data_IF_589845969042
#
_entry.id   IF_589845969042
#
_cell.length_a   1.000
_cell.length_b   1.000
_cell.length_c   1.000
_cell.angle_alpha   90.00
_cell.angle_beta   90.00
_cell.angle_gamma   90.00
#
_symmetry.space_group_name_H-M   'P 1'
#
loop_
_entity.id
_entity.type
_entity.pdbx_description
1 polymer ?
#
# COMPACT_ATOMS: atom_id res chain seq x y z
N UNK A 1 30.73 -12.13 -5.21
CA UNK A 1 29.78 -11.39 -4.33
C UNK A 1 29.03 -12.67 -3.71
N UNK A 2 29.28 -12.74 -2.70
CA UNK A 2 28.25 -13.89 -1.98
C UNK A 2 27.42 -12.89 -0.37
N UNK A 3 26.65 -13.61 0.00
CA UNK A 3 25.81 -13.23 0.99
C UNK A 3 26.64 -13.89 1.80
N UNK A 4 26.92 -12.83 3.09
CA UNK A 4 27.61 -13.36 3.97
C UNK A 4 26.74 -13.41 5.74
N UNK A 5 25.69 -12.65 5.51
CA UNK A 5 24.72 -12.24 6.69
C UNK A 5 23.73 -11.69 6.12
N UNK A 6 22.51 -11.71 6.84
CA UNK A 6 21.09 -10.52 7.36
C UNK A 6 20.76 -10.55 8.42
N UNK A 7 20.18 -9.68 8.41
CA UNK A 7 20.32 -9.07 9.76
C UNK A 7 18.39 -7.98 9.89
N UNK A 8 17.59 -8.78 10.44
CA UNK A 8 16.36 -8.05 10.22
C UNK A 8 16.29 -7.43 11.63
N UNK A 9 15.89 -6.13 11.58
CA UNK A 9 15.79 -4.83 12.57
C UNK A 9 14.03 -4.29 12.77
N UNK A 10 13.65 -4.41 13.74
CA UNK A 10 12.37 -4.11 13.88
C UNK A 10 12.26 -2.66 14.16
N UNK A 11 11.61 -1.79 13.72
CA UNK A 11 11.23 -0.55 13.58
C UNK A 11 9.88 -0.06 14.13
N UNK A 12 9.83 1.12 14.85
CA UNK A 12 8.59 2.11 14.78
C UNK A 12 8.20 3.33 14.69
N UNK A 13 7.81 3.27 13.92
CA UNK A 13 7.45 4.92 12.90
C UNK A 13 6.29 5.81 13.71
N UNK A 14 6.38 6.49 14.53
CA UNK A 14 5.57 7.03 15.16
C UNK A 14 4.15 8.23 14.42
N UNK A 15 3.31 7.71 14.26
CA UNK A 15 2.15 8.93 13.74
C UNK A 15 1.97 10.14 14.67
N UNK A 16 1.41 11.12 14.00
CA UNK A 16 0.66 12.27 14.32
C UNK A 16 -0.59 12.03 15.71
N UNK A 17 -1.17 11.33 14.68
CA UNK A 17 -2.71 10.72 15.63
C UNK A 17 -3.16 9.14 15.15
N UNK A 18 -4.14 8.40 15.76
CA UNK A 18 -4.17 7.31 15.52
C UNK A 18 -5.19 7.11 14.16
N UNK A 19 -4.96 6.43 12.74
CA UNK A 19 -5.64 6.22 11.87
C UNK A 19 -6.57 5.47 11.91
N UNK A 20 -7.81 5.36 11.55
CA UNK A 20 -8.84 4.54 11.52
C UNK A 20 -8.97 4.18 9.98
N UNK A 21 -9.32 3.01 9.97
CA UNK A 21 -9.86 2.10 8.43
C UNK A 21 -10.69 1.20 8.86
N UNK A 22 -11.60 0.50 7.93
CA UNK A 22 -12.62 -0.33 8.14
C UNK A 22 -11.71 -1.55 9.09
N UNK A 23 -10.90 -2.33 8.81
CA UNK A 23 -10.26 -2.98 9.81
C UNK A 23 -9.70 -3.22 10.93
N UNK A 24 -9.96 -1.56 11.22
CA UNK A 24 -9.80 -1.48 12.52
C UNK A 24 -8.88 -0.02 12.77
N UNK A 25 -7.82 0.22 14.15
CA UNK A 25 -7.04 1.36 14.13
C UNK A 25 -5.46 0.82 14.06
N UNK A 26 -4.80 1.99 13.29
CA UNK A 26 -3.17 2.16 13.58
C UNK A 26 -3.20 3.15 14.74
N UNK A 27 -2.64 2.44 16.05
CA UNK A 27 -2.50 3.71 17.28
C UNK A 27 -1.65 3.68 17.41
N UNK A 28 -1.34 5.15 16.92
CA UNK A 28 -0.14 6.17 16.67
C UNK A 28 1.41 5.64 16.34
N UNK A 29 1.27 4.27 15.71
CA UNK A 29 2.32 3.58 15.28
C UNK A 29 2.24 2.70 14.02
N UNK A 30 3.79 2.89 13.07
CA UNK A 30 3.69 1.81 12.16
C UNK A 30 5.04 1.09 12.56
N UNK A 31 4.72 -0.40 12.30
CA UNK A 31 5.97 -1.36 13.05
C UNK A 31 6.48 -1.88 11.49
N UNK A 32 7.86 -1.58 11.50
CA UNK A 32 8.30 -2.13 9.96
C UNK A 32 9.93 -2.88 10.28
N UNK A 33 10.20 -3.75 9.20
CA UNK A 33 10.96 -4.93 9.74
C UNK A 33 11.86 -3.81 8.55
N UNK A 34 13.23 -3.06 9.11
CA UNK A 34 14.64 -3.02 8.30
C UNK A 34 15.36 -4.51 8.50
N UNK A 35 15.79 -4.76 6.96
CA UNK A 35 16.41 -5.69 6.50
C UNK A 35 17.94 -5.36 5.68
N UNK A 36 18.82 -5.74 6.67
CA UNK A 36 20.16 -5.15 6.34
C UNK A 36 20.89 -6.87 5.66
N UNK A 37 21.32 -6.90 3.84
CA UNK A 37 22.34 -8.24 4.15
C UNK A 37 23.74 -8.06 3.42
N UNK A 38 24.41 -8.53 4.41
CA UNK A 38 25.85 -8.31 3.67
C UNK A 38 26.57 -9.32 3.08
N UNK A 39 27.64 -9.09 2.45
CA UNK A 39 28.45 -9.48 1.24
C UNK A 39 29.71 -9.58 2.13
N UNK A 40 30.44 -10.72 1.03
CA UNK A 40 31.59 -11.01 1.25
C UNK A 40 32.63 -9.58 0.61
N UNK A 41 32.00 -9.00 -0.26
CA UNK A 41 33.08 -7.80 -0.77
C UNK A 41 32.40 -6.53 -0.01
N UNK A 42 32.08 -6.53 1.44
CA UNK A 42 31.66 -5.17 1.92
C UNK A 42 30.84 -4.26 2.06
N UNK A 43 29.53 -4.98 0.61
CA UNK A 43 28.58 -3.82 0.17
C UNK A 43 27.63 -4.50 1.09
N UNK A 44 26.92 -3.79 1.77
CA UNK A 44 25.26 -3.92 2.37
C UNK A 44 24.48 -3.16 1.60
N UNK A 45 22.96 -4.23 1.21
CA UNK A 45 21.85 -3.85 0.86
C UNK A 45 21.15 -3.62 1.62
N UNK A 46 19.90 -2.73 1.73
CA UNK A 46 19.03 -2.84 2.91
C UNK A 46 17.72 -2.79 1.60
N UNK A 47 16.56 -3.28 2.57
CA UNK A 47 15.63 -4.19 2.43
C UNK A 47 14.39 -3.47 3.53
N UNK A 48 12.91 -3.58 2.92
CA UNK A 48 12.44 -3.39 4.00
C UNK A 48 10.74 -4.33 3.63
N UNK A 49 9.83 -4.38 5.04
CA UNK A 49 9.09 -5.27 5.04
C UNK A 49 8.04 -4.90 5.76
N UNK A 50 6.45 -4.32 5.49
CA UNK A 50 5.63 -3.91 6.42
C UNK A 50 4.99 -4.67 7.59
N UNK A 51 4.87 -4.12 8.88
CA UNK A 51 4.22 -5.00 9.99
C UNK A 51 5.17 -6.31 10.59
N UNK A 52 4.99 -7.32 11.69
CA UNK A 52 5.73 -8.37 11.69
C UNK A 52 6.21 -8.21 13.11
N UNK A 53 6.66 -7.18 13.04
CA UNK A 53 7.61 -7.12 14.69
C UNK A 53 8.56 -7.77 14.63
N UNK A 54 8.86 -8.57 16.19
CA UNK A 54 9.95 -9.51 16.51
C UNK A 54 9.48 -10.39 15.79
N UNK A 55 8.42 -11.32 15.46
CA UNK A 55 8.10 -12.67 14.78
C UNK A 55 8.85 -12.74 13.45
N UNK A 56 8.97 -11.33 13.02
CA UNK A 56 9.42 -11.11 11.66
C UNK A 56 11.21 -11.71 11.92
N UNK A 57 11.64 -11.03 12.68
CA UNK A 57 13.06 -10.93 12.73
C UNK A 57 13.22 -12.46 13.07
N UNK A 58 12.57 -13.15 13.72
CA UNK A 58 13.11 -14.85 13.71
C UNK A 58 12.85 -15.58 12.71
N UNK A 59 11.39 -14.99 11.65
CA UNK A 59 11.39 -15.51 10.38
C UNK A 59 12.43 -15.63 9.30
N UNK A 60 12.77 -14.32 9.78
CA UNK A 60 14.37 -14.06 8.96
C UNK A 60 15.95 -14.48 9.14
N UNK A 61 15.48 -14.86 10.65
CA UNK A 61 16.60 -15.87 10.94
C UNK A 61 16.57 -17.06 10.82
N UNK A 62 15.67 -17.33 10.55
CA UNK A 62 15.04 -18.96 9.69
C UNK A 62 15.11 -19.10 8.26
N UNK A 63 15.27 -17.89 7.71
CA UNK A 63 15.27 -17.95 6.08
C UNK A 63 16.84 -17.80 6.45
N UNK A 64 17.91 -17.20 6.81
CA UNK A 64 19.25 -17.39 6.78
C UNK A 64 19.85 -18.34 6.31
N UNK A 65 19.51 -19.43 6.92
CA UNK A 65 20.77 -20.80 6.04
C UNK A 65 20.28 -21.13 4.32
N UNK A 66 19.86 -20.34 4.19
CA UNK A 66 18.73 -20.32 2.87
C UNK A 66 19.48 -19.38 1.98
N UNK A 67 20.14 -18.32 2.58
CA UNK A 67 20.80 -17.16 1.91
C UNK A 67 22.07 -17.04 1.54
N UNK A 68 22.92 -17.92 3.16
CA UNK A 68 24.13 -17.45 3.08
C UNK A 68 24.91 -18.57 2.20
N UNK A 69 26.24 -17.49 1.55
CA UNK A 69 26.63 -18.07 0.22
C UNK A 69 25.86 -17.79 -0.82
N UNK A 70 25.22 -17.61 -1.09
CA UNK A 70 23.72 -17.19 -2.16
C UNK A 70 24.65 -16.03 -2.93
N UNK A 71 24.47 -16.22 -4.52
CA UNK A 71 24.66 -14.65 -5.08
C UNK A 71 23.86 -13.94 -5.18
N UNK A 72 24.15 -12.28 -4.81
CA UNK A 72 22.71 -11.60 -5.09
C UNK A 72 22.34 -11.34 -6.06
N UNK A 73 23.30 -11.56 -7.19
CA UNK A 73 22.51 -11.01 -9.08
C UNK A 73 21.85 -11.69 -9.37
N UNK A 74 21.81 -13.43 -8.65
CA UNK A 74 20.74 -14.67 -9.11
C UNK A 74 19.46 -14.20 -8.65
N UNK A 75 18.46 -13.46 -9.19
CA UNK A 75 17.27 -12.87 -8.07
C UNK A 75 16.23 -13.98 -8.25
N UNK A 76 16.12 -14.72 -9.47
CA UNK A 76 15.35 -16.12 -9.71
C UNK A 76 15.37 -17.23 -9.11
N UNK A 77 16.77 -17.44 -9.02
CA UNK A 77 17.44 -18.60 -7.72
C UNK A 77 16.97 -18.30 -6.35
N UNK A 78 17.00 -17.13 -5.95
CA UNK A 78 16.73 -16.56 -4.66
C UNK A 78 14.93 -16.37 -4.45
N UNK A 79 14.10 -16.08 -5.59
CA UNK A 79 12.79 -16.13 -5.61
C UNK A 79 12.11 -17.78 -5.55
N UNK A 80 13.21 -18.64 -6.02
CA UNK A 80 12.97 -20.11 -6.12
C UNK A 80 13.26 -20.67 -4.67
N UNK A 81 14.02 -20.07 -4.46
CA UNK A 81 14.55 -20.69 -2.73
C UNK A 81 13.99 -20.67 -1.25
N UNK A 82 12.99 -19.41 -1.85
CA UNK A 82 12.08 -18.87 -1.05
C UNK A 82 10.61 -19.19 -0.89
N UNK A 83 10.35 -18.56 -2.40
CA UNK A 83 8.83 -18.62 -2.67
C UNK A 83 8.66 -20.09 -2.92
N UNK A 84 9.23 -20.75 -3.43
CA UNK A 84 9.53 -22.20 -4.05
C UNK A 84 8.56 -22.69 -2.99
N UNK A 85 7.46 -23.90 -3.51
CA UNK A 85 6.19 -24.12 -2.59
C UNK A 85 6.34 -25.47 -2.00
N UNK A 86 6.25 -25.09 -0.56
CA UNK A 86 5.77 -25.61 0.20
C UNK A 86 4.57 -25.30 0.39
N UNK A 87 3.66 -26.57 -0.01
CA UNK A 87 2.11 -26.72 0.07
C UNK A 87 1.19 -25.87 1.01
N UNK A 88 2.01 -24.28 1.20
CA UNK A 88 0.99 -23.26 2.38
C UNK A 88 0.85 -22.13 1.82
N UNK A 89 -0.19 -21.86 1.62
CA UNK A 89 -0.85 -20.60 0.45
C UNK A 89 -1.06 -19.77 2.03
N UNK A 90 -0.49 -19.89 2.87
CA UNK A 90 -0.50 -18.86 4.15
C UNK A 90 1.02 -18.35 4.25
N UNK A 91 1.95 -18.16 3.67
CA UNK A 91 2.86 -17.52 4.42
C UNK A 91 3.30 -16.41 3.69
N UNK A 92 3.99 -15.74 4.76
CA UNK A 92 4.25 -14.48 4.44
C UNK A 92 5.42 -14.66 3.31
N UNK A 93 5.98 -15.73 3.12
CA UNK A 93 6.95 -15.80 2.03
C UNK A 93 7.67 -14.66 1.25
N UNK A 94 6.62 -14.53 -0.02
CA UNK A 94 6.53 -13.77 -0.88
C UNK A 94 7.09 -12.06 -0.44
N UNK A 95 6.15 -11.69 0.67
CA UNK A 95 6.85 -10.32 1.29
C UNK A 95 7.51 -10.84 2.09
N UNK A 96 8.18 -11.27 2.94
CA UNK A 96 9.78 -12.00 2.93
C UNK A 96 10.85 -11.90 1.87
N UNK A 97 10.49 -12.42 0.57
CA UNK A 97 11.22 -12.66 -0.55
C UNK A 97 11.40 -10.83 -1.20
N UNK A 98 10.24 -10.19 -1.21
CA UNK A 98 10.17 -8.87 -1.84
C UNK A 98 11.64 -8.32 -0.71
N UNK A 99 11.66 -8.49 0.56
CA UNK A 99 12.04 -7.46 1.55
C UNK A 99 13.75 -7.81 0.62
N UNK A 100 13.70 -8.82 0.61
CA UNK A 100 15.43 -9.85 0.24
C UNK A 100 15.82 -9.09 -1.18
N UNK A 101 14.87 -9.24 -1.87
CA UNK A 101 15.40 -8.96 -3.50
C UNK A 101 15.14 -7.47 -3.79
N UNK A 102 14.59 -6.19 -2.43
CA UNK A 102 14.79 -4.80 -2.77
C UNK A 102 16.52 -4.85 -2.01
N UNK A 103 16.62 -5.68 -1.33
CA UNK A 103 18.58 -5.46 -0.70
C UNK A 103 19.40 -5.91 -1.58
N UNK A 104 19.08 -7.36 -2.50
CA UNK A 104 19.75 -7.70 -3.58
C UNK A 104 19.92 -6.24 -4.55
N UNK A 105 18.81 -6.09 -4.82
CA UNK A 105 18.87 -5.00 -5.64
C UNK A 105 19.64 -3.58 -5.59
N UNK A 106 19.53 -3.01 -3.88
CA UNK A 106 20.53 -2.49 -3.70
C UNK A 106 21.56 -2.60 -3.72
N UNK A 107 22.22 -3.72 -3.70
CA UNK A 107 23.82 -4.17 -4.04
C UNK A 107 24.18 -4.28 -4.98
N UNK A 108 23.31 -4.96 -5.86
CA UNK A 108 23.56 -4.70 -7.58
C UNK A 108 23.75 -3.32 -8.03
N UNK A 109 22.72 -2.22 -7.94
CA UNK A 109 23.16 -0.78 -7.74
C UNK A 109 24.85 -0.34 -7.31
N UNK A 110 24.53 -0.46 -5.54
CA UNK A 110 26.02 0.23 -5.47
C UNK A 110 27.12 -0.67 -5.59
N UNK A 111 27.05 -2.00 -6.47
CA UNK A 111 28.19 -2.56 -6.95
C UNK A 111 28.25 -2.58 -8.45
N UNK A 112 27.36 -2.21 -9.52
CA UNK A 112 27.25 -1.46 -10.49
C UNK A 112 28.13 0.39 -10.80
N UNK A 113 27.27 0.78 -9.31
CA UNK A 113 27.57 2.33 -9.46
C UNK A 113 26.31 2.95 -10.21
N UNK A 114 25.08 2.07 -10.09
CA UNK A 114 23.76 2.74 -10.67
C UNK A 114 22.90 3.05 -10.09
N UNK A 115 21.85 3.54 -10.21
CA UNK A 115 20.20 3.89 -9.60
C UNK A 115 19.71 2.50 -10.01
N UNK A 116 18.85 2.04 -8.85
CA UNK A 116 18.02 0.78 -8.71
C UNK A 116 16.99 0.71 -10.19
N UNK A 117 16.66 2.14 -10.26
CA UNK A 117 15.79 2.31 -11.56
C UNK A 117 16.34 1.95 -12.67
N UNK A 118 17.48 2.18 -13.29
CA UNK A 118 18.28 1.40 -14.33
C UNK A 118 18.28 0.26 -14.40
N UNK A 119 18.56 -0.61 -13.35
CA UNK A 119 18.00 -2.18 -13.57
C UNK A 119 16.40 -2.44 -13.67
N UNK A 120 15.93 -1.66 -13.95
CA UNK A 120 14.73 -2.00 -13.96
C UNK A 120 13.64 -1.60 -15.21
N UNK A 121 14.53 -0.87 -16.17
CA UNK A 121 14.62 -0.70 -17.53
C UNK A 121 14.60 1.16 -17.19
N UNK A 122 15.57 1.58 -17.13
CA UNK A 122 15.88 3.07 -16.70
C UNK A 122 14.88 3.87 -16.50
N UNK A 123 14.98 5.06 -15.94
CA UNK A 123 14.41 6.91 -15.74
C UNK A 123 13.26 6.90 -16.82
N UNK A 124 11.95 6.91 -16.04
CA UNK A 124 11.28 7.55 -17.08
C UNK A 124 10.32 8.97 -16.96
N UNK A 125 10.59 9.08 -15.45
CA UNK A 125 10.29 10.46 -14.99
C UNK A 125 11.49 11.25 -13.89
N UNK A 126 11.88 12.76 -13.91
CA UNK A 126 12.88 13.22 -12.82
C UNK A 126 11.83 13.23 -11.77
N UNK A 127 10.62 13.51 -11.67
CA UNK A 127 9.62 13.82 -10.32
C UNK A 127 8.33 12.62 -10.60
N UNK A 128 7.51 12.16 -9.16
CA UNK A 128 7.01 11.25 -9.33
C UNK A 128 6.05 12.14 -8.34
N UNK A 129 4.76 12.83 -8.75
CA UNK A 129 3.40 13.05 -8.02
C UNK A 129 2.56 11.87 -7.17
N UNK A 130 2.85 12.66 -5.41
CA UNK A 130 2.12 11.99 -4.50
C UNK A 130 0.83 12.55 -4.27
N UNK A 131 -0.06 11.86 -4.03
CA UNK A 131 -1.53 11.75 -3.11
C UNK A 131 -1.37 11.85 -1.95
N UNK A 132 -2.02 12.59 -1.51
CA UNK A 132 -2.35 12.90 -0.17
C UNK A 132 -3.38 11.78 0.58
N UNK A 133 -2.83 11.18 1.56
CA UNK A 133 -3.48 10.48 1.91
C UNK A 133 -4.39 10.39 3.60
N UNK A 134 -5.36 10.87 3.55
CA UNK A 134 -6.14 11.90 4.46
C UNK A 134 -7.24 10.22 5.16
N UNK A 135 -6.95 10.06 6.57
CA UNK A 135 -7.93 9.18 7.34
C UNK A 135 -8.69 10.41 8.32
N UNK A 136 -9.40 8.99 8.34
CA UNK A 136 -10.41 9.93 9.81
C UNK A 136 -9.63 9.04 11.38
N UNK A 137 -9.77 10.29 11.97
CA UNK A 137 -8.55 9.68 12.91
C UNK A 137 -8.88 9.99 14.68
N UNK A 138 -8.60 9.17 15.58
CA UNK A 138 -8.65 10.13 17.10
C UNK A 138 -7.51 10.81 17.25
N UNK A 139 -7.99 11.46 18.33
CA UNK A 139 -6.81 12.52 18.64
C UNK A 139 -5.32 11.94 19.26
N UNK A 140 -4.42 12.49 19.01
CA UNK A 140 -3.32 11.93 19.99
C UNK A 140 -3.63 11.79 21.08
N UNK A 141 -3.36 10.45 21.99
CA UNK A 141 -3.64 10.43 23.05
C UNK A 141 -3.20 11.33 24.14
N UNK A 142 -1.56 11.75 23.80
CA UNK A 142 -1.00 12.72 24.60
C UNK A 142 -1.39 14.37 24.38
N UNK A 143 -1.00 14.88 23.10
CA UNK A 143 -0.86 16.42 22.57
C UNK A 143 -2.69 16.54 22.71
N UNK A 144 -3.87 15.59 22.58
CA UNK A 144 -4.98 15.56 22.46
C UNK A 144 -5.55 16.34 21.12
N UNK A 145 -4.60 16.47 20.31
CA UNK A 145 -4.69 17.22 18.93
C UNK A 145 -5.03 16.00 17.37
N UNK A 146 -5.24 16.39 16.16
CA UNK A 146 -5.05 15.52 14.93
C UNK A 146 -6.34 14.54 15.00
N UNK A 147 -7.45 14.62 15.89
CA UNK A 147 -8.51 14.57 15.67
C UNK A 147 -9.27 14.78 13.85
N UNK A 148 -9.69 13.87 13.12
CA UNK A 148 -10.83 13.74 12.15
C UNK A 148 -11.59 13.16 12.01
N UNK A 149 -12.82 13.95 12.40
CA UNK A 149 -13.80 12.94 13.02
C UNK A 149 -15.21 13.91 12.07
N UNK A 150 -15.43 15.16 12.10
CA UNK A 150 -16.37 16.05 11.27
C UNK A 150 -15.99 16.07 10.20
N UNK A 151 -16.89 16.54 9.47
CA UNK A 151 -16.73 17.54 8.12
C UNK A 151 -15.37 18.49 8.01
N UNK A 152 -16.04 19.47 8.78
CA UNK A 152 -15.06 20.73 9.05
C UNK A 152 -13.63 19.97 8.85
N UNK A 153 -13.59 19.03 10.07
CA UNK A 153 -12.47 18.93 10.08
C UNK A 153 -11.53 18.10 9.31
N UNK A 154 -12.32 17.08 8.55
CA UNK A 154 -11.85 16.58 7.31
C UNK A 154 -11.50 17.95 6.05
N UNK A 155 -12.00 18.59 5.58
CA UNK A 155 -12.16 19.82 4.70
C UNK A 155 -10.98 20.41 5.39
N UNK A 156 -10.47 20.73 6.67
CA UNK A 156 -9.56 21.16 7.48
C UNK A 156 -8.16 20.68 7.31
N UNK A 157 -8.17 19.62 7.54
CA UNK A 157 -7.30 19.04 7.23
C UNK A 157 -6.49 18.33 5.87
N UNK A 158 -7.47 18.26 4.96
CA UNK A 158 -7.14 18.48 3.31
C UNK A 158 -6.74 19.18 2.76
N UNK A 159 -7.40 20.20 3.62
CA UNK A 159 -6.34 22.21 3.02
C UNK A 159 -5.37 22.18 3.60
N UNK A 160 -4.98 21.74 4.62
CA UNK A 160 -3.56 21.86 5.53
C UNK A 160 -2.63 20.68 4.82
N UNK A 161 -2.99 19.76 4.60
CA UNK A 161 -2.09 18.85 3.60
C UNK A 161 -1.77 19.50 2.12
N UNK A 162 -2.93 19.89 1.73
CA UNK A 162 -2.28 20.51 0.02
C UNK A 162 -1.59 21.76 0.24
N UNK A 163 -1.80 22.74 0.98
CA UNK A 163 -0.74 24.03 1.37
C UNK A 163 0.34 23.51 2.16
N UNK A 164 0.72 22.52 2.75
CA UNK A 164 2.12 22.17 3.18
C UNK A 164 2.70 21.73 2.14
N UNK A 165 2.21 20.91 1.22
CA UNK A 165 2.99 19.52 1.02
C UNK A 165 3.05 20.09 -0.97
N UNK A 166 1.39 20.79 -1.44
CA UNK A 166 1.33 20.86 -2.60
C UNK A 166 0.68 19.74 -3.25
N UNK A 167 0.42 18.82 -3.02
CA UNK A 167 -0.87 17.88 -3.35
C UNK A 167 -2.00 18.12 -4.12
N UNK A 168 -2.33 17.56 -5.34
CA UNK A 168 -3.13 17.98 -6.29
C UNK A 168 -4.19 16.72 -6.54
N UNK A 169 -3.80 15.76 -5.56
CA UNK A 169 -4.51 14.62 -6.00
C UNK A 169 -5.02 13.99 -4.12
N UNK A 170 -5.70 13.46 -3.49
CA UNK A 170 -6.22 13.07 -2.29
C UNK A 170 -7.13 12.17 -1.90
N UNK A 171 -6.52 10.59 -1.50
CA UNK A 171 -7.23 9.55 -1.13
C UNK A 171 -7.48 10.19 0.57
N UNK A 172 -9.48 9.75 0.38
CA UNK A 172 -9.88 9.24 1.86
C UNK A 172 -9.62 7.88 1.88
N UNK A 173 -9.45 7.48 2.92
CA UNK A 173 -9.78 6.14 3.64
C UNK A 173 -10.89 6.18 4.41
N UNK A 174 -12.18 5.00 4.05
CA UNK A 174 -13.32 4.73 4.16
C UNK A 174 -13.65 3.92 5.12
N UNK A 175 -14.84 3.40 5.16
CA UNK A 175 -15.37 2.11 5.96
C UNK A 175 -15.22 2.19 7.42
N UNK A 176 -15.35 3.53 7.86
CA UNK A 176 -15.07 3.66 9.07
C UNK A 176 -16.42 4.48 9.77
N UNK A 177 -17.33 5.04 9.19
CA UNK A 177 -18.72 5.51 9.21
C UNK A 177 -20.00 4.68 8.64
N UNK A 178 -21.04 5.42 8.68
CA UNK A 178 -22.07 4.54 7.58
C UNK A 178 -21.71 5.51 6.69
N UNK A 179 -22.24 4.78 5.51
CA UNK A 179 -22.03 5.00 3.95
C UNK A 179 -22.73 6.60 3.20
N UNK A 180 -23.75 6.56 4.31
CA UNK A 180 -24.28 8.51 3.79
C UNK A 180 -23.13 9.26 4.68
N UNK A 181 -22.57 9.14 5.44
CA UNK A 181 -22.00 10.25 5.77
C UNK A 181 -21.08 10.17 5.54
N UNK A 182 -20.43 9.34 5.35
CA UNK A 182 -18.61 9.50 4.21
C UNK A 182 -18.97 9.94 2.92
N UNK A 183 -20.51 9.90 2.34
CA UNK A 183 -20.36 10.57 0.96
C UNK A 183 -20.25 11.68 0.93
N UNK A 184 -21.13 12.36 2.07
CA UNK A 184 -21.30 13.55 2.76
C UNK A 184 -19.55 14.65 3.30
N UNK A 185 -18.79 13.60 3.91
CA UNK A 185 -17.28 13.96 3.84
C UNK A 185 -16.24 13.94 2.84
N UNK A 186 -16.88 12.94 1.82
CA UNK A 186 -16.45 12.54 0.58
C UNK A 186 -16.43 14.38 -0.41
N UNK A 187 -17.79 14.69 -0.84
CA UNK A 187 -18.65 15.46 -1.27
C UNK A 187 -17.99 16.51 -0.55
N UNK A 188 -17.77 16.92 0.54
CA UNK A 188 -17.53 18.16 1.12
C UNK A 188 -15.92 18.52 0.85
N UNK A 189 -15.12 17.53 0.99
CA UNK A 189 -13.83 17.51 0.99
C UNK A 189 -13.57 18.00 -0.44
N UNK A 190 -14.07 17.30 -1.93
CA UNK A 190 -14.00 17.37 -3.21
C UNK A 190 -14.16 18.79 -3.52
N UNK A 191 -15.67 19.46 -3.11
CA UNK A 191 -15.85 20.42 -3.14
C UNK A 191 -15.18 22.06 -2.83
N UNK A 192 -14.26 21.31 -1.04
CA UNK A 192 -13.51 22.02 -1.00
C UNK A 192 -12.25 22.32 -1.27
N UNK A 193 -11.81 21.91 -2.39
CA UNK A 193 -10.59 21.55 -3.38
C UNK A 193 -10.74 21.63 -4.74
N UNK A 194 -11.38 22.64 -5.72
CA UNK A 194 -11.62 22.49 -7.18
C UNK A 194 -10.44 22.12 -7.60
N UNK A 195 -10.42 21.41 -8.63
CA UNK A 195 -9.28 21.51 -9.62
C UNK A 195 -8.47 20.01 -9.46
N UNK A 196 -8.46 19.53 -7.73
CA UNK A 196 -7.73 18.36 -7.83
C UNK A 196 -8.75 17.19 -7.93
N UNK A 197 -8.17 16.32 -7.86
CA UNK A 197 -8.60 14.42 -8.08
C UNK A 197 -8.73 13.82 -6.76
N UNK A 198 -9.76 12.81 -6.67
CA UNK A 198 -10.23 12.43 -5.42
C UNK A 198 -10.23 10.41 -5.98
N UNK A 199 -9.83 9.84 -4.25
CA UNK A 199 -9.95 8.38 -4.55
C UNK A 199 -10.51 7.97 -3.45
N UNK A 200 -11.07 6.83 -3.45
CA UNK A 200 -11.78 6.55 -1.93
C UNK A 200 -11.90 5.40 -2.15
N UNK A 201 -11.44 4.95 -0.66
CA UNK A 201 -11.24 3.34 -0.64
C UNK A 201 -11.39 2.91 0.67
N UNK A 202 -12.74 2.19 0.90
CA UNK A 202 -13.20 1.89 2.38
C UNK A 202 -12.90 0.35 2.58
N UNK A 203 -11.62 -0.25 1.87
CA UNK A 203 -11.37 -1.58 2.15
C UNK A 203 -12.62 -2.74 2.38
N UNK A 204 -12.86 -3.23 1.32
CA UNK A 204 -13.86 -3.74 1.17
C UNK A 204 -14.94 -4.03 2.05
N UNK A 205 -15.42 -2.62 2.93
CA UNK A 205 -16.36 -2.79 3.98
C UNK A 205 -17.76 -2.53 3.20
N UNK A 206 -18.05 -2.14 1.77
CA UNK A 206 -19.19 -2.28 1.85
C UNK A 206 -19.67 -3.07 0.98
N UNK A 207 -21.05 -3.58 0.98
CA UNK A 207 -22.32 -4.47 0.36
C UNK A 207 -21.78 -3.94 -1.28
N UNK A 208 -22.18 -4.74 -2.01
CA UNK A 208 -22.17 -4.53 -3.31
C UNK A 208 -23.23 -3.52 -3.98
N UNK A 209 -24.22 -3.33 -3.01
CA UNK A 209 -25.56 -2.66 -3.45
C UNK A 209 -25.14 -1.10 -2.45
N UNK A 210 -24.60 -1.16 -1.18
CA UNK A 210 -23.93 0.22 -0.90
C UNK A 210 -22.83 0.95 -1.85
N UNK A 211 -21.92 -0.10 -2.55
CA UNK A 211 -20.62 0.61 -3.24
C UNK A 211 -21.60 1.32 -4.28
N UNK A 212 -22.49 0.75 -5.11
CA UNK A 212 -23.15 1.21 -5.97
C UNK A 212 -24.12 2.49 -5.77
N UNK A 213 -24.61 2.44 -4.40
CA UNK A 213 -25.20 3.92 -4.04
C UNK A 213 -24.05 5.09 -4.17
N UNK A 214 -22.96 4.91 -3.02
CA UNK A 214 -22.06 5.47 -2.80
C UNK A 214 -21.29 6.01 -4.07
N UNK A 215 -21.15 5.16 -4.96
CA UNK A 215 -20.36 5.15 -6.26
C UNK A 215 -21.17 6.30 -7.68
N UNK A 216 -22.85 6.09 -7.24
CA UNK A 216 -23.61 6.92 -7.69
C UNK A 216 -23.53 8.37 -7.15
N UNK A 217 -23.45 8.39 -5.89
CA UNK A 217 -23.71 9.71 -5.05
C UNK A 217 -22.35 10.63 -5.42
N UNK A 218 -21.69 10.30 -6.06
CA UNK A 218 -20.38 10.54 -6.09
C UNK A 218 -19.75 11.04 -7.27
N UNK A 219 -20.14 10.09 -8.06
CA UNK A 219 -19.82 10.14 -9.67
C UNK A 219 -19.51 11.42 -10.30
N UNK A 220 -20.58 12.26 -10.05
CA UNK A 220 -20.64 13.69 -10.48
C UNK A 220 -19.03 14.56 -10.01
N UNK A 221 -18.34 14.53 -8.88
CA UNK A 221 -16.85 14.63 -8.62
C UNK A 221 -15.54 14.06 -9.43
N UNK A 222 -14.45 14.50 -9.45
CA UNK A 222 -13.50 14.78 -10.09
C UNK A 222 -12.43 12.99 -9.34
N UNK A 223 -13.08 12.04 -9.87
CA UNK A 223 -12.77 11.01 -9.30
C UNK A 223 -11.78 10.36 -10.06
N UNK A 224 -10.97 10.00 -9.58
CA UNK A 224 -9.36 9.00 -10.40
C UNK A 224 -9.99 7.87 -10.29
N UNK A 225 -10.51 6.96 -9.59
CA UNK A 225 -11.00 6.18 -8.88
C UNK A 225 -11.14 5.41 -7.86
N UNK A 226 -12.57 4.64 -7.68
CA UNK A 226 -12.97 3.95 -6.28
C UNK A 226 -12.45 2.97 -6.04
N UNK A 227 -11.56 2.46 -5.06
CA UNK A 227 -10.27 1.49 -4.82
C UNK A 227 -11.61 0.61 -3.74
N UNK A 228 -11.51 -0.65 -3.95
CA UNK A 228 -12.08 -2.00 -3.08
C UNK A 228 -13.62 -1.56 -2.31
N UNK A 229 -14.41 -1.43 -3.34
CA UNK A 229 -15.66 -1.22 -2.44
C UNK A 229 -16.31 -1.91 -1.85
N UNK A 230 -16.06 -3.50 -2.35
CA UNK A 230 -16.75 -4.17 -1.97
C UNK A 230 -15.50 -5.80 -2.07
N UNK A 231 -15.84 -6.90 -1.76
CA UNK A 231 -15.01 -8.10 -1.76
C UNK A 231 -15.07 -8.78 -2.93
N UNK A 232 -14.23 -9.26 -3.50
CA UNK A 232 -14.19 -10.32 -4.94
C UNK A 232 -14.46 -10.19 -6.10
N UNK A 233 -13.94 -10.53 -7.12
CA UNK A 233 -13.95 -10.11 -8.59
C UNK A 233 -15.59 -9.97 -8.73
N UNK A 234 -16.71 -10.58 -8.73
CA UNK A 234 -17.89 -10.73 -9.36
C UNK A 234 -18.76 -9.73 -8.31
N UNK A 235 -18.49 -9.36 -7.25
CA UNK A 235 -18.37 -8.18 -6.57
C UNK A 235 -18.04 -6.74 -7.15
N UNK A 236 -16.89 -6.55 -7.69
CA UNK A 236 -16.43 -5.27 -7.95
C UNK A 236 -17.15 -5.06 -9.48
N UNK A 237 -17.50 -6.31 -10.30
CA UNK A 237 -17.92 -6.07 -11.60
C UNK A 237 -19.21 -5.15 -11.39
N UNK A 238 -19.83 -6.51 -10.66
CA UNK A 238 -21.39 -5.76 -10.32
C UNK A 238 -21.42 -4.15 -10.10
N UNK A 239 -20.39 -3.68 -9.65
CA UNK A 239 -20.51 -2.02 -9.30
C UNK A 239 -19.71 -1.50 -10.22
N UNK A 240 -18.77 -2.07 -11.08
CA UNK A 240 -18.52 -1.31 -12.33
C UNK A 240 -19.47 -1.06 -13.30
N UNK A 241 -20.34 -2.27 -13.30
CA UNK A 241 -21.09 -2.39 -14.40
C UNK A 241 -22.25 -0.96 -14.34
N UNK A 242 -22.16 -0.51 -12.57
CA UNK A 242 -23.46 0.04 -12.34
C UNK A 242 -22.86 2.10 -12.17
N UNK A 243 -21.66 2.01 -12.00
CA UNK A 243 -21.29 3.65 -12.04
C UNK A 243 -20.40 3.79 -12.88
N UNK A 244 -20.01 5.05 -13.26
CA UNK A 244 -19.90 6.00 -13.87
C UNK A 244 -18.13 6.23 -13.85
N UNK A 245 -17.18 5.78 -12.61
CA UNK A 245 -15.72 5.77 -11.68
C UNK A 245 -15.43 4.48 -11.82
N UNK A 246 -13.92 4.98 -12.71
CA UNK A 246 -13.32 3.45 -12.81
C UNK A 246 -13.00 3.10 -11.66
N UNK A 247 -13.15 1.57 -11.54
CA UNK A 247 -13.10 0.54 -10.36
C UNK A 247 -11.30 0.33 -10.12
N UNK A 248 -10.37 0.13 -8.79
CA UNK A 248 -9.20 0.11 -8.47
C UNK A 248 -9.28 -1.26 -7.43
N UNK A 249 -8.33 -2.41 -7.63
CA UNK A 249 -7.90 -3.03 -6.09
C UNK A 249 -6.54 -2.55 -6.51
N UNK A 250 -6.28 -2.83 -5.04
CA UNK A 250 -5.08 -3.60 -4.26
C UNK A 250 -5.48 -5.07 -3.54
N UNK A 251 -6.15 -5.37 -2.97
CA UNK A 251 -7.10 -6.80 -2.31
C UNK A 251 -7.56 -7.56 -3.00
N UNK A 252 -8.14 -7.78 -4.03
CA UNK A 252 -8.25 -8.81 -5.04
C UNK A 252 -7.98 -9.01 -5.91
N UNK A 253 -7.11 -8.61 -6.90
CA UNK A 253 -6.24 -9.41 -7.65
C UNK A 253 -4.94 -9.40 -7.12
N UNK A 254 -4.55 -10.19 -6.93
CA UNK A 254 -2.65 -10.58 -5.68
C UNK A 254 -2.19 -11.11 -6.42
N UNK A 255 -2.42 -12.07 -7.33
CA UNK A 255 -1.82 -12.84 -8.34
C UNK A 255 -2.03 -12.93 -9.83
N UNK A 256 -1.54 -14.07 -10.75
CA UNK A 256 -1.76 -14.30 -12.06
C UNK A 256 -3.58 -14.60 -12.10
N UNK A 257 -3.74 -15.75 -11.71
CA UNK A 257 -5.06 -15.91 -11.52
C UNK A 257 -5.80 -14.77 -11.73
N UNK A 258 -5.88 -14.43 -10.73
CA UNK A 258 -7.13 -13.12 -10.75
C UNK A 258 -7.15 -12.36 -11.70
N UNK A 259 -5.43 -12.09 -12.33
CA UNK A 259 -5.33 -10.89 -13.42
C UNK A 259 -5.56 -11.84 -14.53
N UNK A 260 -5.85 -13.06 -15.22
CA UNK A 260 -5.93 -13.67 -16.28
C UNK A 260 -7.75 -13.76 -15.80
N UNK A 261 -8.43 -13.84 -14.61
CA UNK A 261 -9.74 -13.88 -14.40
C UNK A 261 -10.11 -12.39 -14.95
N UNK A 262 -9.50 -11.36 -14.21
CA UNK A 262 -10.01 -9.67 -15.06
C UNK A 262 -9.74 -9.43 -16.25
N UNK A 263 -8.68 -10.03 -16.94
CA UNK A 263 -8.80 -9.49 -18.49
C UNK A 263 -9.93 -10.80 -19.07
N UNK A 264 -10.15 -11.92 -18.69
CA UNK A 264 -11.71 -12.62 -19.72
C UNK A 264 -12.78 -11.54 -19.12
N UNK A 265 -13.25 -11.28 -18.06
CA UNK A 265 -14.05 -10.66 -17.26
C UNK A 265 -14.22 -9.60 -16.63
N UNK A 266 -13.59 -8.62 -16.92
CA UNK A 266 -13.16 -7.20 -16.13
C UNK A 266 -14.34 -7.03 -15.12
N UNK A 267 -13.75 -6.81 -14.57
CA UNK A 267 -14.35 -6.35 -12.40
C UNK A 267 -13.81 -5.02 -12.27
N UNK A 268 -12.08 -4.96 -12.48
CA UNK A 268 -11.54 -3.70 -12.59
C UNK A 268 -10.93 -2.89 -13.49
N UNK A 269 -10.73 -1.46 -13.31
CA UNK A 269 -10.09 -0.91 -14.34
C UNK A 269 -8.07 -0.70 -14.07
N UNK A 270 -8.13 -0.72 -12.60
CA UNK A 270 -6.97 -0.18 -12.33
C UNK A 270 -6.35 -1.38 -11.52
N UNK A 271 -5.16 -1.69 -11.41
CA UNK A 271 -4.84 -2.86 -10.81
C UNK A 271 -3.78 -2.09 -9.77
N UNK A 272 -3.37 -1.60 -8.27
CA UNK A 272 -2.60 -0.93 -7.59
C UNK A 272 -1.35 -1.88 -7.42
#
# INVERSE_FOLDING_TARGET
MRITDIKATTVTVPLEAPLRHSNGVHWGRFVRTVLEVFTDEGIIGVGEMGGGGESTEVAFEGLKKYLLGHNPFNLEELRYKICNPTASLYNNRTQMHAAIEFACLDILGKKLGVPVYDLLGGKLRDEVPFASYIFFRYPNEVSKEGEVRTIDQLVQHGKALKEKYGFVSHKLKGGVFNPKYEVACFRALAESLPGDRFRFDPNAALSVEESIKFGIAIQDLSNDYLEDPTWGLNGLRRVRERINIPIATNTVITNNEQLVENILNPSVDVIL
#
